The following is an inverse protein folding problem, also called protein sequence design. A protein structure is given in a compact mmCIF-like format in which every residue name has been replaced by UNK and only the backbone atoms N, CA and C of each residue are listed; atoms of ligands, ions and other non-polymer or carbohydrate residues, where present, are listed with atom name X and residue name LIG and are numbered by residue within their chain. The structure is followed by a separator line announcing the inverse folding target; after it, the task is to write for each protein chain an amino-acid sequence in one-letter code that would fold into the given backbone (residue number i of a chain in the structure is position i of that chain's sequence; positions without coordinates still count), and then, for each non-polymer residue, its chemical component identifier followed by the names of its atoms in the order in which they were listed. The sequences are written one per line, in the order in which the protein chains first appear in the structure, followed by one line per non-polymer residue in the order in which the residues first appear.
data_IF_287563594053
#
_entry.id   IF_287563594053
#
_cell.length_a   1.000
_cell.length_b   1.000
_cell.length_c   1.000
_cell.angle_alpha   90.00
_cell.angle_beta   90.00
_cell.angle_gamma   90.00
#
_symmetry.space_group_name_H-M   'P 1'
#
loop_
_entity.id
_entity.type
_entity.pdbx_description
1 polymer ?
#
# COMPACT_ATOMS: atom_id res chain seq x y z
N UNK A 1 -12.71 -14.92 48.38
CA UNK A 1 -11.87 -13.70 47.65
C UNK A 1 -13.05 -12.56 47.97
N UNK A 2 -12.91 -11.81 48.14
CA UNK A 2 -13.43 -10.16 48.19
C UNK A 2 -14.10 -9.90 46.95
N UNK A 3 -15.26 -9.85 47.13
CA UNK A 3 -16.50 -8.86 45.61
C UNK A 3 -15.56 -7.62 45.73
N UNK A 4 -15.19 -6.65 46.36
CA UNK A 4 -14.65 -5.59 46.05
C UNK A 4 -13.28 -6.29 44.91
N UNK A 5 -12.45 -7.24 45.04
CA UNK A 5 -11.25 -7.72 44.47
C UNK A 5 -11.75 -8.05 42.48
N UNK A 6 -13.00 -8.85 42.88
CA UNK A 6 -13.31 -9.54 41.60
C UNK A 6 -14.09 -8.10 40.84
N UNK A 7 -14.96 -7.03 41.26
CA UNK A 7 -15.09 -5.98 40.54
C UNK A 7 -13.80 -5.41 39.84
N UNK A 8 -12.63 -5.25 40.94
CA UNK A 8 -11.50 -4.51 40.15
C UNK A 8 -10.82 -5.48 39.55
N UNK A 9 -10.60 -6.87 39.53
CA UNK A 9 -10.12 -7.63 38.57
C UNK A 9 -11.25 -7.49 36.69
N UNK A 10 -12.43 -7.51 37.14
CA UNK A 10 -12.82 -7.83 35.53
C UNK A 10 -13.77 -6.17 35.32
N UNK A 11 -12.94 -5.28 35.81
CA UNK A 11 -13.00 -3.76 35.50
C UNK A 11 -11.46 -3.64 34.56
N UNK A 12 -10.32 -3.85 35.28
CA UNK A 12 -9.04 -4.07 34.58
C UNK A 12 -9.23 -4.67 33.42
N UNK A 13 -9.82 -6.00 33.38
CA UNK A 13 -9.94 -6.63 32.06
C UNK A 13 -10.40 -6.13 30.87
N UNK A 14 -11.58 -5.16 31.02
CA UNK A 14 -12.32 -4.78 30.04
C UNK A 14 -11.78 -3.72 29.78
N UNK A 15 -11.13 -3.44 30.40
CA UNK A 15 -10.04 -2.00 30.28
C UNK A 15 -8.80 -2.43 28.91
N UNK A 16 -8.36 -3.34 29.59
CA UNK A 16 -7.31 -4.40 28.68
C UNK A 16 -8.00 -4.80 27.22
N UNK A 17 -9.62 -4.97 27.59
CA UNK A 17 -10.01 -5.60 25.80
C UNK A 17 -10.41 -4.52 25.22
N UNK A 18 -10.88 -3.43 25.78
CA UNK A 18 -11.29 -2.20 24.90
C UNK A 18 -9.46 -1.40 24.04
N UNK A 19 -8.58 -1.37 24.74
CA UNK A 19 -7.18 -1.05 24.40
C UNK A 19 -7.03 -1.98 23.25
N UNK A 20 -6.95 -3.49 23.34
CA UNK A 20 -6.91 -4.19 22.53
C UNK A 20 -7.80 -4.21 20.94
N UNK A 21 -9.16 -4.01 21.20
CA UNK A 21 -10.11 -3.56 20.04
C UNK A 21 -9.37 -2.30 19.40
N UNK A 22 -9.02 -1.02 20.11
CA UNK A 22 -8.97 -0.55 19.17
C UNK A 22 -7.50 -0.30 18.63
N UNK A 23 -6.44 -0.54 19.19
CA UNK A 23 -5.01 -1.25 18.62
C UNK A 23 -5.77 -2.23 16.94
N UNK A 24 -6.40 -2.98 17.35
CA UNK A 24 -6.77 -3.77 15.72
C UNK A 24 -7.46 -2.71 15.00
N UNK A 25 -8.40 -2.03 15.45
CA UNK A 25 -9.01 -1.41 14.29
C UNK A 25 -7.72 0.02 13.77
N UNK A 26 -6.86 0.69 14.43
CA UNK A 26 -6.10 1.33 14.05
C UNK A 26 -5.17 0.42 12.83
N UNK A 27 -4.92 -0.66 13.09
CA UNK A 27 -3.71 -1.69 12.23
C UNK A 27 -4.68 -1.81 11.02
N UNK A 28 -6.18 -1.97 10.91
CA UNK A 28 -6.79 -1.99 10.33
C UNK A 28 -6.81 -1.35 9.42
N UNK A 29 -7.29 -0.64 9.69
CA UNK A 29 -7.29 0.97 9.12
C UNK A 29 -6.23 1.77 8.27
N UNK A 30 -4.80 1.57 8.86
CA UNK A 30 -3.50 1.95 8.43
C UNK A 30 -3.19 0.68 7.25
N UNK A 31 -3.64 -0.93 7.45
CA UNK A 31 -3.52 -1.49 6.12
C UNK A 31 -4.62 -1.38 4.48
N UNK A 32 -6.00 -0.47 5.09
CA UNK A 32 -6.61 -0.57 4.20
C UNK A 32 -6.08 1.28 3.33
N UNK A 33 -5.63 1.88 3.95
CA UNK A 33 -4.84 3.44 3.95
C UNK A 33 -3.71 2.98 2.60
N UNK A 34 -2.78 1.84 3.09
CA UNK A 34 -2.19 1.36 2.02
C UNK A 34 -2.45 0.71 1.01
N UNK A 35 -3.10 -0.52 0.81
CA UNK A 35 -3.93 -1.08 -0.05
C UNK A 35 -4.48 0.58 -0.99
N UNK A 36 -5.41 1.17 -0.17
CA UNK A 36 -6.03 2.83 -1.40
C UNK A 36 -5.06 3.39 -1.92
N UNK A 37 -3.86 3.42 -1.44
CA UNK A 37 -2.70 4.43 -1.86
C UNK A 37 -2.19 3.33 -2.87
N UNK A 38 -1.40 1.97 -2.83
CA UNK A 38 -1.56 1.68 -4.02
C UNK A 38 -2.72 1.51 -5.21
N UNK A 39 -3.76 1.22 -5.06
CA UNK A 39 -4.46 1.53 -5.81
C UNK A 39 -4.70 2.54 -6.71
N UNK A 40 -4.75 3.81 -6.34
CA UNK A 40 -4.69 5.19 -7.06
C UNK A 40 -3.21 4.95 -7.59
N UNK A 41 -1.89 4.76 -7.11
CA UNK A 41 -0.82 4.64 -7.79
C UNK A 41 -1.09 3.75 -9.27
N UNK A 42 -1.62 2.88 -9.10
CA UNK A 42 -1.97 2.13 -10.17
C UNK A 42 -3.10 2.10 -11.14
N UNK A 43 -3.91 2.74 -11.14
CA UNK A 43 -4.64 3.49 -11.91
C UNK A 43 -4.24 4.63 -12.54
N UNK A 44 -3.06 5.61 -12.03
CA UNK A 44 -2.46 6.61 -12.40
C UNK A 44 -1.23 6.00 -13.24
N UNK A 45 -0.55 5.12 -12.93
CA UNK A 45 0.22 3.92 -14.14
C UNK A 45 -0.84 3.89 -15.60
N UNK A 46 -1.54 3.45 -15.36
CA UNK A 46 -2.79 2.84 -16.29
C UNK A 46 -2.90 4.09 -17.15
N UNK A 47 -3.46 5.03 -16.72
CA UNK A 47 -3.36 6.41 -17.52
C UNK A 47 -2.31 6.65 -17.92
N UNK A 48 -0.84 7.03 -17.53
CA UNK A 48 0.54 8.07 -17.86
C UNK A 48 0.43 6.42 -18.52
N UNK A 49 0.31 5.31 -19.25
CA UNK A 49 0.61 4.63 -19.68
C UNK A 49 0.54 4.41 -21.32
N UNK A 50 -0.92 5.06 -21.55
CA UNK A 50 -1.83 5.82 -22.49
C UNK A 50 -1.43 6.69 -23.36
N UNK A 51 -0.18 7.83 -22.17
CA UNK A 51 0.05 8.77 -23.08
C UNK A 51 1.57 8.30 -23.52
N UNK A 52 2.34 7.14 -23.05
CA UNK A 52 3.51 6.91 -23.55
C UNK A 52 3.42 7.18 -24.99
N UNK A 53 5.07 8.12 -25.45
CA UNK A 53 5.58 8.08 -26.55
C UNK A 53 6.45 6.88 -26.74
N UNK A 54 6.60 6.33 -28.33
CA UNK A 54 7.07 5.34 -29.11
C UNK A 54 8.46 4.95 -28.47
N UNK A 55 9.39 6.15 -28.17
CA UNK A 55 10.74 5.85 -27.16
C UNK A 55 10.18 5.42 -25.93
N UNK A 56 9.11 6.01 -24.77
CA UNK A 56 9.33 5.89 -23.71
C UNK A 56 8.44 4.24 -23.43
N UNK A 57 7.96 3.86 -24.56
CA UNK A 57 7.54 2.41 -24.59
C UNK A 57 8.38 0.98 -25.21
N UNK A 58 9.63 1.66 -25.88
CA UNK A 58 10.84 1.12 -26.33
C UNK A 58 11.63 1.03 -24.95
N UNK A 59 11.89 1.86 -24.47
CA UNK A 59 13.13 1.80 -23.02
C UNK A 59 12.06 1.08 -21.91
N UNK A 60 11.11 1.38 -21.53
CA UNK A 60 10.16 0.76 -20.78
C UNK A 60 10.26 -1.26 -21.01
N UNK A 61 10.20 -1.50 -22.46
CA UNK A 61 10.60 -2.77 -22.77
C UNK A 61 11.64 -3.20 -23.05
N UNK A 62 12.57 -2.01 -22.75
CA UNK A 62 14.53 -2.75 -22.72
C UNK A 62 14.59 -3.00 -20.98
N UNK A 63 14.05 -2.06 -20.18
CA UNK A 63 14.36 -2.09 -19.01
C UNK A 63 13.35 -3.54 -18.51
N UNK A 64 12.20 -3.36 -18.76
CA UNK A 64 11.35 -4.68 -18.47
C UNK A 64 12.36 -5.96 -18.68
N UNK A 65 12.46 -6.37 -19.75
CA UNK A 65 13.61 -7.60 -20.62
C UNK A 65 14.98 -7.92 -19.36
N UNK A 66 15.33 -6.58 -18.75
CA UNK A 66 16.91 -6.69 -17.83
C UNK A 66 16.01 -7.09 -16.75
N UNK A 67 15.25 -6.69 -15.96
CA UNK A 67 14.88 -6.51 -14.73
C UNK A 67 13.53 -7.64 -13.93
N UNK A 68 12.84 -7.83 -15.08
CA UNK A 68 11.77 -8.90 -15.05
C UNK A 68 12.09 -9.98 -14.92
N UNK A 69 12.97 -10.52 -13.94
CA UNK A 69 13.48 -11.82 -14.19
C UNK A 69 12.36 -13.15 -14.00
N UNK A 70 11.05 -12.72 -13.33
CA UNK A 70 10.47 -13.73 -12.53
C UNK A 70 10.32 -14.11 -11.27
N UNK A 71 11.48 -13.54 -10.47
CA UNK A 71 11.63 -13.60 -9.07
C UNK A 71 11.32 -12.63 -8.07
N UNK A 72 10.23 -11.70 -8.49
CA UNK A 72 9.44 -11.20 -7.77
C UNK A 72 10.26 -9.38 -6.93
N UNK A 73 11.55 -9.42 -7.91
CA UNK A 73 12.28 -8.22 -7.56
C UNK A 73 11.78 -7.06 -7.56
N UNK A 74 11.59 -6.93 -9.19
CA UNK A 74 11.29 -5.79 -9.48
C UNK A 74 9.65 -6.50 -10.49
N UNK A 75 8.91 -5.48 -10.60
CA UNK A 75 7.34 -5.69 -11.33
C UNK A 75 7.63 -4.09 -12.52
N UNK A 76 6.56 -4.23 -13.11
CA UNK A 76 6.60 -3.02 -14.35
C UNK A 76 6.61 -1.56 -13.93
N UNK A 77 6.02 -1.38 -12.64
CA UNK A 77 5.61 -0.44 -11.66
C UNK A 77 6.81 0.25 -11.48
N UNK A 78 8.10 -0.45 -11.24
CA UNK A 78 9.32 -0.17 -10.50
C UNK A 78 9.83 0.45 -11.41
N UNK A 79 9.68 0.43 -12.74
CA UNK A 79 10.41 1.65 -14.07
C UNK A 79 10.42 2.74 -13.85
N UNK A 80 12.25 3.03 -13.67
CA UNK A 80 11.94 4.39 -13.15
C UNK A 80 11.72 5.74 -13.94
N UNK A 81 11.35 5.81 -15.58
CA UNK A 81 10.76 6.53 -16.18
C UNK A 81 9.47 6.48 -15.82
N UNK A 82 8.69 5.94 -14.84
CA UNK A 82 7.56 6.55 -14.87
C UNK A 82 7.28 7.86 -14.13
N UNK A 83 8.96 8.35 -13.47
CA UNK A 83 8.48 9.68 -12.79
C UNK A 83 8.42 10.94 -13.94
N UNK A 84 8.96 10.91 -15.22
CA UNK A 84 8.74 11.68 -16.17
C UNK A 84 7.36 11.73 -17.09
N UNK A 85 6.78 10.54 -16.82
CA UNK A 85 5.01 9.98 -17.86
C UNK A 85 4.13 10.31 -17.08
N UNK A 86 4.47 10.21 -15.19
CA UNK A 86 3.54 10.07 -14.33
C UNK A 86 3.05 12.30 -13.84
N UNK A 87 4.76 12.81 -14.63
CA UNK A 87 4.27 14.23 -14.12
C UNK A 87 3.14 14.88 -15.59
N UNK A 88 3.21 14.51 -16.52
CA UNK A 88 2.42 14.41 -17.92
C UNK A 88 0.68 14.10 -17.58
N UNK A 89 1.31 13.00 -16.79
CA UNK A 89 -0.49 12.54 -16.67
C UNK A 89 -1.48 13.44 -15.04
N UNK A 90 -0.55 14.30 -14.64
CA UNK A 90 -1.07 14.93 -13.76
C UNK A 90 -1.78 16.19 -14.08
N UNK A 91 -1.22 16.70 -15.51
CA UNK A 91 -1.66 18.13 -15.84
C UNK A 91 -2.38 18.01 -16.97
#
# INVERSE_FOLDING_TARGET
MSVGKLVKENAMKRDIFSELIEGFDALASEGRRQVAGRLAQYELIIKAAEMMTEAEKRALQEWESTNITGDGEFATSDWPGWASVLDRARH
#
